data_IF_068961345470
#
_entry.id   IF_068961345470
#
_cell.length_a   1.000
_cell.length_b   1.000
_cell.length_c   1.000
_cell.angle_alpha   90.00
_cell.angle_beta   90.00
_cell.angle_gamma   90.00
#
_symmetry.space_group_name_H-M   'P 1'
#
loop_
_entity.id
_entity.type
_entity.pdbx_description
1 polymer ?
#
# COMPACT_ATOMS: atom_id res chain seq x y z
N UNK A 1 -24.20 -18.45 -10.47
CA UNK A 1 -23.45 -19.09 -9.65
C UNK A 1 -21.70 -19.07 -9.64
N UNK A 2 -21.36 -18.63 -8.32
CA UNK A 2 -20.23 -18.22 -8.20
C UNK A 2 -18.69 -19.01 -8.69
N UNK A 3 -17.84 -18.74 -9.29
CA UNK A 3 -16.58 -18.98 -9.32
C UNK A 3 -15.77 -18.61 -8.68
N UNK A 4 -15.02 -17.92 -7.39
CA UNK A 4 -13.93 -17.18 -7.38
C UNK A 4 -12.81 -17.31 -8.34
N UNK A 5 -12.21 -16.15 -8.48
CA UNK A 5 -10.93 -16.38 -9.06
C UNK A 5 -10.74 -15.07 -7.83
N UNK A 6 -9.99 -15.21 -6.50
CA UNK A 6 -9.35 -14.61 -5.45
C UNK A 6 -8.79 -13.26 -5.97
N UNK A 7 -8.70 -12.23 -6.18
CA UNK A 7 -7.92 -10.91 -6.64
C UNK A 7 -6.74 -11.25 -6.02
N UNK A 8 -5.76 -12.51 -6.43
CA UNK A 8 -4.47 -12.82 -6.37
C UNK A 8 -3.19 -11.71 -7.02
N UNK A 9 -3.87 -10.79 -6.63
CA UNK A 9 -3.12 -9.67 -7.30
C UNK A 9 -2.97 -8.29 -6.50
N UNK A 10 -3.39 -8.18 -5.57
CA UNK A 10 -3.90 -7.27 -4.13
C UNK A 10 -2.51 -7.21 -3.68
N UNK A 11 -1.28 -7.37 -4.33
CA UNK A 11 0.16 -7.61 -3.33
C UNK A 11 -0.54 -5.88 -2.77
N UNK A 12 0.42 -5.97 -1.86
CA UNK A 12 0.27 -4.55 -0.77
C UNK A 12 1.89 -4.18 -0.50
N UNK A 13 2.78 -3.39 -1.22
CA UNK A 13 4.22 -3.40 -0.03
C UNK A 13 3.98 -2.74 1.13
N UNK A 14 4.02 -3.29 2.36
CA UNK A 14 4.04 -2.70 3.91
C UNK A 14 5.69 -1.94 4.11
N UNK A 15 5.53 -0.93 4.62
CA UNK A 15 6.99 -0.36 5.37
C UNK A 15 6.38 0.58 6.18
N UNK A 16 7.08 -0.13 7.52
CA UNK A 16 6.76 0.78 9.13
C UNK A 16 8.41 1.42 9.14
N UNK A 17 8.25 2.64 9.57
CA UNK A 17 9.07 3.73 9.87
C UNK A 17 9.17 3.42 11.98
N UNK A 18 10.10 3.86 12.32
CA UNK A 18 10.05 3.86 13.90
C UNK A 18 9.20 5.31 14.93
N UNK A 19 8.85 5.97 13.71
CA UNK A 19 7.72 6.93 13.88
C UNK A 19 6.58 6.49 14.18
N UNK A 20 6.06 5.10 13.79
CA UNK A 20 4.62 4.76 13.69
C UNK A 20 3.89 5.08 12.64
N UNK A 21 4.39 5.21 11.65
CA UNK A 21 4.25 5.66 9.73
C UNK A 21 4.10 3.79 9.48
N UNK A 22 2.72 3.78 8.56
CA UNK A 22 2.88 2.62 7.84
C UNK A 22 2.68 3.19 5.85
N UNK A 23 3.27 2.59 5.57
CA UNK A 23 3.30 3.37 3.30
C UNK A 23 2.51 1.69 3.20
N UNK A 24 1.91 2.14 2.17
CA UNK A 24 1.11 1.18 1.77
C UNK A 24 1.19 1.56 0.05
N UNK A 25 1.64 0.29 -0.80
CA UNK A 25 1.89 0.70 -2.41
C UNK A 25 0.32 0.56 -3.03
N UNK A 26 -0.05 1.38 -3.99
CA UNK A 26 -1.43 0.85 -4.61
C UNK A 26 -0.96 0.81 -5.99
N UNK A 27 -0.24 -0.76 -6.49
CA UNK A 27 0.62 -0.95 -8.03
C UNK A 27 -0.05 -0.51 -8.69
N UNK A 28 -1.57 -0.55 -8.98
CA UNK A 28 -2.64 -0.58 -10.30
C UNK A 28 -2.98 0.84 -10.10
N UNK A 29 -2.97 1.78 -9.25
CA UNK A 29 -3.47 3.13 -9.18
C UNK A 29 -1.93 4.33 -9.20
N UNK A 30 -0.82 3.34 -8.78
CA UNK A 30 0.51 4.12 -9.27
C UNK A 30 0.51 5.16 -7.90
N UNK A 31 -0.06 4.58 -6.84
CA UNK A 31 0.05 5.60 -5.63
C UNK A 31 0.84 5.20 -4.59
N UNK A 32 1.08 5.68 -3.41
CA UNK A 32 1.76 5.31 -2.19
C UNK A 32 0.86 5.87 -1.19
N UNK A 33 0.24 5.14 -0.26
CA UNK A 33 -0.68 6.14 1.46
C UNK A 33 0.62 5.65 2.41
N UNK A 34 0.49 7.21 2.90
CA UNK A 34 0.82 6.90 3.91
C UNK A 34 -0.36 6.69 5.29
N UNK A 35 -0.21 6.19 6.40
CA UNK A 35 -0.81 6.40 7.34
C UNK A 35 0.03 6.37 8.71
N UNK A 36 -0.24 7.64 9.77
CA UNK A 36 0.00 7.43 10.97
C UNK A 36 -0.86 6.37 11.92
N UNK A 37 0.30 5.65 12.75
CA UNK A 37 -0.62 4.38 13.51
C UNK A 37 -0.59 5.07 14.98
N UNK A 38 -2.22 5.13 15.90
CA UNK A 38 -2.45 5.15 16.74
C UNK A 38 -1.95 4.30 17.68
N UNK A 39 -2.00 4.64 19.17
CA UNK A 39 -1.49 3.49 19.80
C UNK A 39 -2.55 2.16 19.86
N UNK A 40 -3.60 2.16 19.92
CA UNK A 40 -4.90 1.48 19.47
C UNK A 40 -4.60 0.36 18.41
N UNK A 41 -3.53 1.03 17.66
CA UNK A 41 -3.92 0.25 16.08
C UNK A 41 -4.36 0.98 15.18
N UNK A 42 -5.31 1.93 15.27
CA UNK A 42 -5.70 2.93 14.22
C UNK A 42 -4.73 3.40 12.73
N UNK A 43 -5.53 3.23 12.17
CA UNK A 43 -4.50 3.60 10.52
C UNK A 43 -5.48 5.09 9.90
N UNK A 44 -4.55 5.91 10.46
CA UNK A 44 -4.62 7.65 10.11
C UNK A 44 -4.49 7.86 8.61
N UNK A 45 -4.62 7.99 7.34
CA UNK A 45 -4.18 8.49 6.30
C UNK A 45 -3.89 9.86 6.27
N UNK A 46 -2.09 10.22 6.17
CA UNK A 46 -2.05 11.40 6.69
C UNK A 46 -1.28 12.09 5.15
N UNK A 47 -1.26 10.89 4.01
CA UNK A 47 -0.82 11.57 2.81
C UNK A 47 -0.87 10.41 1.88
N UNK A 48 -1.17 11.10 0.21
CA UNK A 48 -1.51 9.93 -0.93
C UNK A 48 0.05 10.96 -1.86
N UNK A 49 1.03 10.06 -2.20
CA UNK A 49 1.93 10.01 -3.02
C UNK A 49 1.24 9.48 -4.61
N UNK A 50 1.12 10.43 -5.62
CA UNK A 50 0.47 9.56 -7.16
C UNK A 50 2.08 10.26 -7.73
N UNK A 51 1.33 9.75 -9.43
CA UNK A 51 2.79 9.32 -10.14
C UNK A 51 3.02 8.79 -10.80
N UNK A 52 3.68 7.23 -9.95
CA UNK A 52 3.75 6.54 -9.46
C UNK A 52 3.83 5.57 -10.84
N UNK A 53 4.67 4.73 -11.20
CA UNK A 53 4.24 3.95 -12.81
C UNK A 53 3.32 2.85 -11.51
N UNK A 54 2.03 2.71 -12.76
CA UNK A 54 0.86 1.87 -12.50
C UNK A 54 1.24 0.35 -13.23
N UNK A 55 1.48 -0.50 -12.57
CA UNK A 55 1.07 -1.83 -13.36
C UNK A 55 -0.21 -1.83 -13.90
N UNK A 56 -0.84 -2.59 -15.49
CA UNK A 56 -1.48 -3.38 -15.46
C UNK A 56 -2.62 -4.49 -14.98
N UNK A 57 -1.62 -5.08 -14.04
CA UNK A 57 -1.37 -5.96 -13.19
C UNK A 57 -0.55 -5.92 -11.60
N UNK A 58 0.09 -7.35 -11.44
CA UNK A 58 0.93 -7.49 -10.39
C UNK A 58 2.35 -7.24 -11.22
N UNK A 59 3.16 -6.69 -9.60
CA UNK A 59 4.26 -5.54 -10.33
C UNK A 59 5.13 -5.31 -9.37
N UNK A 60 6.19 -4.88 -9.35
CA UNK A 60 7.31 -5.01 -8.12
C UNK A 60 7.03 -3.70 -7.37
N UNK A 61 6.60 -4.75 -6.01
CA UNK A 61 5.97 -3.56 -4.81
C UNK A 61 6.99 -3.71 -3.14
N UNK A 62 8.05 -3.44 -3.57
CA UNK A 62 9.41 -2.64 -2.36
C UNK A 62 9.35 -2.00 -1.93
N UNK A 63 8.87 -1.32 -1.10
CA UNK A 63 8.92 -0.23 -0.53
C UNK A 63 9.98 -0.19 0.65
N UNK A 64 10.91 0.44 0.45
CA UNK A 64 12.08 0.67 1.25
C UNK A 64 11.81 2.03 1.89
N UNK A 65 11.43 2.28 2.97
CA UNK A 65 11.41 3.35 3.69
C UNK A 65 12.58 3.43 4.64
N UNK A 66 13.47 4.57 5.30
CA UNK A 66 14.48 4.73 5.58
C UNK A 66 14.15 5.87 6.85
#
# INVERSE_FOLDING_TARGET
>A
MSLGHLQHCCHFGIAVAEDKFVHVRNATSGTVDGFRVGRNGARTKVTTVTGLPAFAGSGTEGIAAV
#
